data_IF_408853407280
#
_entry.id   IF_408853407280
#
_cell.length_a   1.000
_cell.length_b   1.000
_cell.length_c   1.000
_cell.angle_alpha   90.00
_cell.angle_beta   90.00
_cell.angle_gamma   90.00
#
_symmetry.space_group_name_H-M   'P 1'
#
loop_
_entity.id
_entity.type
_entity.pdbx_description
1 polymer ?
#
# COMPACT_ATOMS: atom_id res chain seq x y z
N UNK A 1 3.97 -9.67 27.82
CA UNK A 1 4.49 -10.62 26.48
C UNK A 1 3.34 -10.55 26.18
N UNK A 2 2.35 -9.92 25.40
CA UNK A 2 1.73 -10.44 24.22
C UNK A 2 2.09 -11.52 23.24
N UNK A 3 1.25 -12.82 23.27
CA UNK A 3 1.89 -13.39 21.70
C UNK A 3 1.68 -12.98 20.49
N UNK A 4 2.77 -13.13 20.09
CA UNK A 4 3.02 -12.75 18.23
C UNK A 4 1.43 -13.12 17.75
N UNK A 5 0.62 -12.33 18.55
CA UNK A 5 -0.82 -12.22 17.63
C UNK A 5 -0.86 -11.65 16.49
N UNK A 6 -1.45 -11.77 15.22
CA UNK A 6 -1.70 -11.02 14.01
C UNK A 6 -2.87 -11.27 13.49
N UNK A 7 -3.68 -10.68 13.22
CA UNK A 7 -3.46 -8.86 12.89
C UNK A 7 -3.17 -8.30 14.72
N UNK A 8 -2.21 -7.83 14.88
CA UNK A 8 -2.16 -6.86 16.13
C UNK A 8 -3.52 -6.10 16.81
N UNK A 9 -3.76 -6.23 17.37
CA UNK A 9 -5.21 -4.77 17.50
C UNK A 9 -5.05 -3.74 16.92
N UNK A 10 -6.28 -3.27 16.58
CA UNK A 10 -6.57 -1.80 15.99
C UNK A 10 -5.50 -0.74 17.18
N UNK A 11 -5.09 0.10 16.71
CA UNK A 11 -4.54 1.37 17.07
C UNK A 11 -5.55 2.21 18.46
N UNK A 12 -5.02 2.56 19.62
CA UNK A 12 -5.87 2.95 20.36
C UNK A 12 -5.71 4.49 19.90
N UNK A 13 -4.56 4.73 19.54
CA UNK A 13 -4.59 6.38 18.95
C UNK A 13 -5.51 6.87 17.87
N UNK A 14 -6.19 6.03 17.46
CA UNK A 14 -7.45 6.49 16.39
C UNK A 14 -8.88 6.39 16.89
N UNK A 15 -9.30 7.30 17.43
CA UNK A 15 -10.89 7.69 17.91
C UNK A 15 -11.69 6.78 16.55
N UNK A 16 -12.01 5.10 16.16
CA UNK A 16 -12.34 4.55 15.67
C UNK A 16 -14.12 5.09 15.07
N UNK A 17 -14.74 5.92 16.25
CA UNK A 17 -16.47 5.98 16.17
C UNK A 17 -16.19 7.49 15.90
N UNK A 18 -15.24 8.29 15.44
CA UNK A 18 -15.60 9.69 15.18
C UNK A 18 -15.01 9.98 13.38
N UNK A 19 -16.57 10.22 12.63
CA UNK A 19 -16.07 10.46 11.36
C UNK A 19 -15.07 11.06 10.93
N UNK A 20 -14.51 12.50 11.85
CA UNK A 20 -13.65 13.32 11.94
C UNK A 20 -12.44 12.64 11.64
N UNK A 21 -12.00 11.90 12.88
CA UNK A 21 -10.74 10.61 13.30
C UNK A 21 -10.75 9.91 11.97
N UNK A 22 -11.23 9.17 11.54
CA UNK A 22 -11.55 8.33 10.03
C UNK A 22 -11.84 8.84 9.02
N UNK A 23 -12.46 10.25 8.60
CA UNK A 23 -11.81 10.89 7.44
C UNK A 23 -10.49 11.81 7.44
N UNK A 24 -9.82 11.62 8.34
CA UNK A 24 -8.85 12.11 8.59
C UNK A 24 -7.59 12.09 7.39
N UNK A 25 -7.79 12.85 6.40
CA UNK A 25 -6.68 12.70 5.18
C UNK A 25 -4.93 12.53 5.67
N UNK A 26 -4.60 12.55 6.66
CA UNK A 26 -3.06 12.47 7.48
C UNK A 26 -2.94 11.47 8.17
N UNK A 27 -3.81 10.27 8.33
CA UNK A 27 -2.84 9.31 9.95
C UNK A 27 -1.81 8.99 9.39
N UNK A 28 -0.44 9.37 9.60
CA UNK A 28 0.77 9.26 9.62
C UNK A 28 0.98 7.16 9.65
N UNK A 29 1.22 6.90 8.86
CA UNK A 29 1.24 5.13 9.18
C UNK A 29 3.04 5.23 9.35
N UNK A 30 2.99 3.28 9.47
CA UNK A 30 4.31 3.36 9.84
C UNK A 30 5.37 3.57 8.79
N UNK A 31 4.82 3.52 7.28
CA UNK A 31 5.82 3.18 6.21
C UNK A 31 5.09 2.78 4.92
N UNK A 32 5.92 2.99 3.67
CA UNK A 32 5.38 2.53 2.36
C UNK A 32 6.21 1.32 1.92
N UNK A 33 5.57 0.14 0.92
CA UNK A 33 6.82 -0.34 0.71
C UNK A 33 6.88 0.30 -1.06
N UNK A 34 8.50 -0.19 -1.28
CA UNK A 34 9.23 0.23 -2.32
C UNK A 34 9.31 -0.85 -3.17
N UNK A 35 9.42 -1.19 -4.54
CA UNK A 35 10.00 -2.25 -5.07
C UNK A 35 10.86 -0.88 -6.49
N UNK A 36 11.72 -1.73 -7.15
CA UNK A 36 12.51 -0.90 -8.03
C UNK A 36 12.49 -1.71 -9.57
N UNK A 37 12.71 -1.31 -10.50
CA UNK A 37 12.54 -2.12 -11.83
C UNK A 37 14.26 -1.54 -12.26
N UNK A 38 15.21 -3.01 -12.03
CA UNK A 38 16.63 -2.70 -12.99
C UNK A 38 16.65 -2.73 -14.62
N UNK A 39 16.60 -1.65 -15.03
CA UNK A 39 16.58 -1.92 -16.49
C UNK A 39 17.85 -2.91 -17.02
N UNK A 40 19.16 -2.40 -16.07
CA UNK A 40 20.18 -3.03 -16.81
C UNK A 40 19.99 -4.56 -16.91
N UNK A 41 19.02 -4.90 -15.60
CA UNK A 41 19.03 -6.51 -15.48
C UNK A 41 17.63 -7.25 -16.20
N UNK A 42 17.13 -6.11 -16.16
CA UNK A 42 15.80 -6.73 -16.89
C UNK A 42 14.38 -6.72 -15.58
N UNK A 43 15.10 -6.92 -14.48
CA UNK A 43 14.48 -7.63 -13.19
C UNK A 43 13.72 -6.54 -12.13
N UNK A 44 13.24 -6.84 -11.41
CA UNK A 44 12.71 -5.97 -10.55
C UNK A 44 13.39 -6.73 -8.93
N UNK A 45 13.63 -5.30 -7.97
CA UNK A 45 14.15 -5.66 -6.84
C UNK A 45 13.31 -6.24 -5.72
N UNK A 46 13.78 -6.98 -4.72
CA UNK A 46 12.92 -7.18 -3.74
C UNK A 46 11.82 -6.05 -2.83
N UNK A 47 11.07 -6.17 -2.17
CA UNK A 47 9.92 -5.19 -1.73
C UNK A 47 10.89 -4.83 -0.83
N UNK A 48 11.00 -3.82 -0.19
CA UNK A 48 11.34 -3.23 1.07
C UNK A 48 10.41 -2.17 1.68
N UNK A 49 10.12 -2.44 2.83
CA UNK A 49 9.58 -1.29 3.59
C UNK A 49 10.50 0.04 4.04
N UNK A 50 9.93 0.97 3.48
CA UNK A 50 10.21 2.31 3.65
C UNK A 50 9.74 2.71 4.96
N UNK A 51 10.40 3.04 6.16
CA UNK A 51 10.36 3.52 7.64
C UNK A 51 10.32 5.08 7.48
N UNK A 52 9.55 5.68 7.91
CA UNK A 52 9.61 7.23 8.05
C UNK A 52 8.95 8.24 6.67
N UNK A 53 7.67 8.59 6.09
CA UNK A 53 7.33 9.16 5.34
C UNK A 53 8.13 10.68 4.97
N UNK A 54 8.75 11.22 6.03
CA UNK A 54 9.39 12.31 5.18
C UNK A 54 10.21 12.15 4.21
N UNK A 55 10.62 11.72 3.99
CA UNK A 55 11.13 11.72 2.45
C UNK A 55 10.22 11.41 1.47
N UNK A 56 9.35 10.70 1.28
CA UNK A 56 8.48 10.40 0.25
C UNK A 56 7.21 11.70 -0.36
N UNK A 57 6.67 12.25 1.14
CA UNK A 57 6.08 13.58 1.15
C UNK A 57 6.91 14.78 0.02
N UNK A 58 8.45 14.28 -0.52
CA UNK A 58 8.87 15.31 -0.75
C UNK A 58 9.65 14.63 -2.94
N UNK A 59 8.28 13.40 -3.09
CA UNK A 59 8.27 13.27 -4.26
C UNK A 59 7.33 14.25 -4.98
N UNK A 60 7.68 15.48 -5.89
CA UNK A 60 7.29 15.94 -6.62
C UNK A 60 7.57 14.89 -7.46
N UNK A 61 6.60 14.48 -8.47
CA UNK A 61 6.51 14.93 -9.75
C UNK A 61 4.88 13.56 -10.33
N UNK A 62 3.95 14.67 -11.25
CA UNK A 62 3.66 14.05 -11.76
C UNK A 62 5.24 13.26 -13.65
N UNK A 63 5.56 12.43 -12.94
CA UNK A 63 5.81 11.55 -14.06
C UNK A 63 4.82 11.84 -15.16
N UNK A 64 4.69 11.40 -16.35
CA UNK A 64 4.10 11.81 -17.46
C UNK A 64 2.87 10.61 -17.89
N UNK A 65 3.61 9.31 -17.21
CA UNK A 65 3.08 8.41 -17.33
C UNK A 65 2.89 7.25 -15.49
N UNK A 66 2.19 8.20 -14.80
CA UNK A 66 1.78 7.49 -13.18
C UNK A 66 0.47 6.84 -13.37
N UNK A 67 0.75 5.08 -13.16
CA UNK A 67 -0.55 4.63 -12.84
C UNK A 67 -0.86 4.50 -11.88
N UNK A 68 -1.75 4.26 -11.32
CA UNK A 68 -2.49 4.41 -9.74
C UNK A 68 -3.96 3.32 -9.56
N UNK A 69 -3.61 2.36 -8.62
CA UNK A 69 -4.60 1.19 -8.26
C UNK A 69 -4.55 1.61 -6.71
N UNK A 70 -5.98 1.81 -6.40
CA UNK A 70 -6.53 2.00 -5.46
C UNK A 70 -7.12 0.57 -4.50
N UNK A 71 -6.99 -0.06 -3.59
CA UNK A 71 -7.16 -1.32 -2.85
C UNK A 71 -8.32 -1.07 -1.59
N UNK A 72 -8.84 -1.88 -1.09
CA UNK A 72 -9.10 -1.66 0.48
C UNK A 72 -8.46 -3.15 1.17
N UNK A 73 -8.60 -2.50 2.10
CA UNK A 73 -8.26 -3.60 3.52
C UNK A 73 -9.04 -3.48 4.55
N UNK A 74 -9.44 -4.62 5.07
CA UNK A 74 -10.88 -4.72 6.19
C UNK A 74 -10.34 -5.86 6.66
N UNK A 75 -10.29 -5.98 8.46
CA UNK A 75 -10.08 -7.15 9.48
C UNK A 75 -11.46 -7.89 9.49
N UNK A 76 -11.18 -9.01 9.31
CA UNK A 76 -12.62 -9.97 9.10
C UNK A 76 -12.11 -10.85 10.38
N UNK A 77 -13.46 -10.06 11.46
CA UNK A 77 -12.70 -11.29 12.59
C UNK A 77 -13.85 -12.77 12.34
N UNK A 78 -13.16 -13.41 13.04
CA UNK A 78 -13.76 -15.01 12.92
C UNK A 78 -13.88 -15.41 14.31
N UNK A 79 -14.19 -16.74 14.50
CA UNK A 79 -14.18 -17.32 16.17
C UNK A 79 -13.04 -17.99 16.18
N UNK A 80 -11.94 -18.60 14.84
CA UNK A 80 -10.64 -18.67 15.61
C UNK A 80 -9.63 -17.40 15.30
N UNK A 81 -9.86 -16.39 15.44
CA UNK A 81 -8.67 -15.36 15.38
C UNK A 81 -9.22 -14.11 13.92
N UNK A 82 -8.60 -13.41 14.14
CA UNK A 82 -9.07 -12.02 13.41
C UNK A 82 -8.21 -12.41 12.06
N UNK A 83 -8.38 -11.75 11.22
CA UNK A 83 -7.71 -12.13 9.88
C UNK A 83 -7.66 -10.73 9.38
N UNK A 84 -6.72 -10.34 8.49
CA UNK A 84 -6.82 -9.24 7.34
C UNK A 84 -6.78 -9.46 6.36
N UNK A 85 -7.95 -9.34 5.56
CA UNK A 85 -8.18 -9.09 3.95
C UNK A 85 -8.29 -8.11 3.32
N UNK A 86 -7.59 -7.95 1.69
CA UNK A 86 -7.52 -7.04 1.11
C UNK A 86 -8.33 -7.73 -0.34
N UNK A 87 -9.33 -6.15 -1.06
CA UNK A 87 -10.43 -6.66 -1.57
C UNK A 87 -9.45 -7.04 -3.15
N UNK A 88 -9.42 -8.40 -3.59
CA UNK A 88 -9.70 -9.12 -5.13
C UNK A 88 -7.71 -8.31 -5.36
N UNK A 89 -7.24 -8.53 -4.98
CA UNK A 89 -5.54 -7.61 -5.04
C UNK A 89 -5.07 -8.52 -6.65
N UNK A 90 -5.35 -9.10 -6.79
CA UNK A 90 -5.37 -9.80 -8.19
C UNK A 90 -5.75 -9.36 -9.64
N UNK A 91 -6.91 -8.94 -9.18
CA UNK A 91 -7.54 -8.17 -10.27
C UNK A 91 -7.01 -6.66 -10.11
N UNK A 92 -6.32 -6.06 -9.31
CA UNK A 92 -5.36 -4.66 -8.84
C UNK A 92 -4.45 -4.95 -10.08
N UNK A 93 -3.81 -5.98 -9.79
CA UNK A 93 -2.60 -6.46 -10.03
C UNK A 93 -2.44 -6.39 -11.95
N UNK A 94 -3.70 -7.07 -12.63
CA UNK A 94 -4.04 -7.19 -13.82
C UNK A 94 -4.63 -5.87 -13.97
N UNK A 95 -5.15 -4.68 -13.43
CA UNK A 95 -5.61 -3.73 -14.19
C UNK A 95 -4.15 -2.76 -14.12
N UNK A 96 -3.36 -2.88 -12.97
CA UNK A 96 -2.03 -1.65 -13.25
C UNK A 96 -1.44 -2.31 -14.41
N UNK A 97 -1.03 -4.08 -14.69
CA UNK A 97 -0.71 -4.13 -15.55
C UNK A 97 -1.02 -3.64 -17.12
N UNK A 98 -2.07 -3.83 -17.51
CA UNK A 98 -2.89 -3.12 -18.64
C UNK A 98 -2.73 -2.00 -18.39
N UNK A 99 -2.86 -0.88 -18.06
CA UNK A 99 -2.17 0.68 -17.92
C UNK A 99 -1.08 0.79 -18.10
N UNK A 100 -0.05 -0.08 -17.03
CA UNK A 100 1.29 0.43 -17.55
C UNK A 100 1.84 -0.15 -18.95
N UNK A 101 1.31 -1.26 -19.70
CA UNK A 101 1.95 -2.02 -20.81
C UNK A 101 2.52 -1.20 -21.84
N UNK A 102 2.01 0.08 -22.07
CA UNK A 102 2.28 1.52 -23.36
C UNK A 102 3.42 1.82 -22.58
N UNK A 103 3.43 2.39 -21.61
CA UNK A 103 4.41 3.31 -21.25
C UNK A 103 5.37 3.08 -20.14
N UNK A 104 5.72 1.54 -19.32
CA UNK A 104 6.79 1.01 -18.39
C UNK A 104 6.54 -0.46 -18.22
N UNK A 105 7.23 -1.30 -17.80
CA UNK A 105 7.53 -2.66 -17.92
C UNK A 105 6.67 -3.20 -16.52
N UNK A 106 5.28 -3.85 -16.63
CA UNK A 106 4.29 -3.94 -15.65
C UNK A 106 5.21 -4.96 -14.52
N UNK A 107 4.50 -4.58 -13.29
CA UNK A 107 4.97 -5.42 -11.93
C UNK A 107 4.62 -6.76 -12.26
N UNK A 108 5.58 -7.93 -11.94
CA UNK A 108 4.56 -9.26 -11.82
C UNK A 108 4.01 -9.42 -10.99
N UNK A 109 2.85 -10.29 -11.27
CA UNK A 109 1.80 -10.36 -10.13
C UNK A 109 1.83 -10.85 -8.87
N UNK A 110 2.60 -11.71 -8.45
CA UNK A 110 3.47 -12.33 -7.68
C UNK A 110 4.03 -11.48 -6.34
N UNK A 111 4.54 -10.05 -6.80
CA UNK A 111 5.61 -9.25 -6.92
C UNK A 111 4.73 -8.24 -5.89
N UNK A 112 3.39 -7.77 -6.78
CA UNK A 112 2.42 -6.67 -6.46
C UNK A 112 1.84 -7.05 -5.53
N UNK A 113 1.47 -8.52 -5.15
CA UNK A 113 0.26 -9.29 -4.79
C UNK A 113 1.64 -8.64 -2.87
N UNK A 114 3.06 -9.39 -3.80
CA UNK A 114 3.65 -9.15 -2.00
C UNK A 114 3.64 -8.15 -1.60
N UNK A 115 3.90 -6.80 -1.97
CA UNK A 115 4.22 -5.55 -1.50
C UNK A 115 3.10 -5.08 -0.94
N UNK A 116 1.47 -5.40 -1.70
CA UNK A 116 0.33 -5.20 -0.79
C UNK A 116 0.49 -5.81 0.61
N UNK A 117 0.76 -6.90 0.52
CA UNK A 117 0.59 -8.05 1.91
C UNK A 117 2.12 -7.42 2.82
N UNK A 118 2.92 -6.77 2.37
CA UNK A 118 3.90 -6.34 3.35
C UNK A 118 3.71 -4.78 3.60
N UNK A 119 2.64 -4.31 3.04
CA UNK A 119 2.47 -3.01 3.17
C UNK A 119 1.40 -3.19 4.22
N UNK A 120 0.33 -4.07 4.19
CA UNK A 120 -0.53 -4.06 5.11
C UNK A 120 -0.39 -4.88 6.36
N UNK A 121 0.43 -5.82 6.29
CA UNK A 121 1.16 -6.17 7.25
C UNK A 121 1.75 -5.26 8.31
N UNK A 122 2.98 -4.14 7.48
CA UNK A 122 3.67 -3.15 8.47
C UNK A 122 2.47 -2.07 8.91
N UNK A 123 1.73 -2.00 8.44
CA UNK A 123 0.79 -1.16 8.72
C UNK A 123 -0.74 -1.67 9.41
N UNK A 124 -0.63 -2.89 10.19
CA UNK A 124 -1.59 -3.85 10.49
C UNK A 124 -2.73 -3.37 11.39
N UNK A 125 -1.90 -2.35 12.28
CA UNK A 125 -2.72 -1.32 13.81
C UNK A 125 -3.29 -0.54 13.21
N UNK A 126 -3.28 -0.09 11.49
CA UNK A 126 -4.20 1.15 10.99
C UNK A 126 -5.24 0.50 10.19
N UNK A 127 -5.32 -0.67 10.44
CA UNK A 127 -6.93 -1.73 9.72
C UNK A 127 -8.02 -1.40 11.04
N UNK A 128 -8.89 -0.74 10.45
CA UNK A 128 -10.42 -0.65 11.35
C UNK A 128 -11.13 -1.64 11.94
N UNK A 129 -10.74 -1.71 13.28
CA UNK A 129 -12.28 -2.61 14.14
C UNK A 129 -13.45 -3.24 12.96
N UNK A 130 -13.92 -4.51 13.22
CA UNK A 130 -14.92 -5.27 12.12
C UNK A 130 -15.97 -4.27 12.56
N UNK A 131 -16.05 -3.81 13.44
CA UNK A 131 -17.56 -2.89 13.82
C UNK A 131 -17.34 -1.58 13.62
N UNK A 132 -16.27 -1.26 13.42
CA UNK A 132 -16.63 0.45 12.31
C UNK A 132 -16.94 0.62 11.00
N UNK A 133 -17.35 1.63 10.94
CA UNK A 133 -17.45 1.98 9.08
C UNK A 133 -16.12 2.60 8.11
N UNK A 134 -15.23 2.00 9.15
CA UNK A 134 -13.91 3.01 8.46
C UNK A 134 -13.68 1.64 7.17
N UNK A 135 -12.50 2.07 6.53
CA UNK A 135 -11.49 1.01 5.80
C UNK A 135 -9.90 1.51 5.48
N UNK A 136 -9.17 0.49 5.36
CA UNK A 136 -7.32 1.08 5.12
C UNK A 136 -7.50 0.75 3.59
N UNK A 137 -7.93 2.10 3.20
CA UNK A 137 -7.35 1.81 1.53
C UNK A 137 -6.14 1.65 1.48
N UNK A 138 -5.55 1.40 0.36
CA UNK A 138 -4.01 1.18 0.00
C UNK A 138 -3.76 1.54 -1.62
N UNK A 139 -3.30 2.66 -1.59
CA UNK A 139 -2.67 3.19 -3.15
C UNK A 139 -1.49 2.59 -3.66
N UNK A 140 -1.84 1.76 -4.57
CA UNK A 140 0.08 1.06 -4.97
C UNK A 140 -0.29 2.14 -6.82
N UNK A 141 1.09 2.72 -6.33
CA UNK A 141 1.55 3.65 -7.47
C UNK A 141 2.54 3.17 -8.65
N UNK A 142 2.70 3.27 -9.87
CA UNK A 142 3.65 3.02 -11.01
C UNK A 142 3.87 3.85 -10.86
N UNK A 143 5.53 4.62 -10.66
CA UNK A 143 5.90 5.69 -11.74
C UNK A 143 7.12 5.60 -12.03
N UNK A 144 7.24 5.72 -13.29
CA UNK A 144 9.46 6.66 -13.83
C UNK A 144 9.47 7.30 -13.19
N UNK A 145 10.77 7.12 -12.50
CA UNK A 145 11.69 7.79 -11.82
C UNK A 145 13.20 8.27 -12.38
N UNK A 146 13.41 9.00 -13.07
CA UNK A 146 14.57 9.11 -13.14
C UNK A 146 15.68 10.05 -12.44
N UNK A 147 15.88 9.32 -11.63
CA UNK A 147 16.83 9.71 -10.27
C UNK A 147 18.04 9.59 -10.55
N UNK A 148 18.78 10.38 -11.08
CA UNK A 148 20.31 10.85 -11.19
C UNK A 148 21.34 9.24 -11.37
N UNK A 149 22.04 9.76 -12.65
CA UNK A 149 23.24 9.26 -13.02
C UNK A 149 23.36 7.19 -13.41
N UNK A 150 22.48 7.13 -12.89
CA UNK A 150 22.00 5.48 -13.19
C UNK A 150 21.10 5.31 -14.36
N UNK A 151 20.65 4.68 -15.40
CA UNK A 151 19.84 4.78 -16.37
C UNK A 151 18.06 5.06 -15.69
N UNK A 152 17.33 5.51 -16.26
CA UNK A 152 15.96 5.06 -15.98
C UNK A 152 15.86 3.83 -15.48
N UNK A 153 15.38 4.17 -13.87
CA UNK A 153 14.65 3.31 -12.82
C UNK A 153 13.04 3.71 -12.87
N UNK A 154 12.35 2.35 -13.02
CA UNK A 154 10.67 2.12 -12.84
C UNK A 154 10.61 1.78 -11.77
N UNK A 155 9.73 2.90 -10.73
CA UNK A 155 9.48 2.62 -9.45
C UNK A 155 7.66 2.15 -8.79
N UNK A 156 7.58 1.40 -8.07
CA UNK A 156 6.30 0.80 -7.84
C UNK A 156 6.51 1.40 -6.37
N UNK A 157 5.06 2.59 -5.87
CA UNK A 157 5.30 2.57 -4.59
C UNK A 157 3.36 2.81 -3.94
N UNK A 158 3.82 1.78 -3.31
CA UNK A 158 2.43 1.22 -2.32
C UNK A 158 2.16 2.57 -0.85
N UNK A 159 1.89 3.10 -0.99
CA UNK A 159 1.10 4.34 -0.19
C UNK A 159 0.16 3.68 0.52
N UNK A 160 -0.47 3.14 2.11
CA UNK A 160 -1.82 3.21 2.05
C UNK A 160 -1.96 4.51 3.22
N UNK A 161 -3.35 4.83 2.65
CA UNK A 161 -4.11 6.08 3.23
C UNK A 161 -5.51 5.55 3.77
N UNK A 162 -6.17 6.34 4.38
CA UNK A 162 -7.24 6.00 4.79
C UNK A 162 -8.30 6.40 4.34
N UNK A 163 -9.47 5.47 4.22
CA UNK A 163 -10.95 6.01 3.88
C UNK A 163 -12.13 5.61 4.40
N UNK A 164 -12.95 6.61 4.70
CA UNK A 164 -14.22 5.98 5.25
C UNK A 164 -15.06 4.61 4.20
N UNK A 165 -15.89 3.78 4.83
CA UNK A 165 -16.24 2.50 3.63
C UNK A 165 -17.47 3.45 3.03
N UNK A 166 -17.80 4.93 3.38
CA UNK A 166 -19.12 4.87 2.50
C UNK A 166 -19.04 6.77 1.84
N UNK A 167 -17.74 6.11 1.20
CA UNK A 167 -17.45 7.59 -0.24
C UNK A 167 -17.63 6.94 -1.33
#
# INVERSE_FOLDING_TARGET
MFPNIFPPPPSDQIDWDSPASVGASHVQVNGYVETRYQASKGQWTEPRLIENPSVAASAPWPSSSSHAETMIALRHVTPWGDKLVVFRPDFHAARMARSAAATAPPPPPALFTECVRRAVSANAEFVPPAESDGVLSIRAVLTSCSYGEAGEEDAVLTHCWWLPKTA
#
